data_IF_478971661346
#
_entry.id   IF_478971661346
#
_cell.length_a   1.000
_cell.length_b   1.000
_cell.length_c   1.000
_cell.angle_alpha   90.00
_cell.angle_beta   90.00
_cell.angle_gamma   90.00
#
_symmetry.space_group_name_H-M   'P 1'
#
loop_
_entity.id
_entity.type
_entity.pdbx_description
1 polymer ?
#
# COMPACT_ATOMS: atom_id res chain seq x y z
N UNK A 1 27.92 -3.13 11.72
CA UNK A 1 27.63 -4.23 13.22
C UNK A 1 25.98 -4.88 12.75
N UNK A 2 26.07 -6.15 12.42
CA UNK A 2 25.03 -6.62 12.30
C UNK A 2 24.32 -6.99 13.26
N UNK A 3 22.99 -6.14 13.60
CA UNK A 3 21.89 -7.13 14.31
C UNK A 3 21.27 -8.34 13.92
N UNK A 4 22.03 -9.84 14.27
CA UNK A 4 21.35 -10.95 14.25
C UNK A 4 20.05 -10.75 14.82
N UNK A 5 19.07 -10.96 14.13
CA UNK A 5 17.63 -10.82 14.54
C UNK A 5 17.48 -12.52 14.96
N UNK A 6 17.56 -12.41 16.68
CA UNK A 6 17.72 -13.70 17.25
C UNK A 6 16.16 -14.14 16.95
N UNK A 7 16.37 -15.29 15.95
CA UNK A 7 15.00 -15.97 15.86
C UNK A 7 14.50 -16.67 17.24
N UNK A 8 13.24 -16.94 17.48
CA UNK A 8 12.55 -17.14 18.65
C UNK A 8 12.67 -18.82 18.73
N UNK A 9 13.24 -19.37 19.75
CA UNK A 9 13.57 -20.77 19.80
C UNK A 9 12.27 -21.45 19.26
N UNK A 10 11.16 -21.06 19.71
CA UNK A 10 9.96 -21.72 19.85
C UNK A 10 9.64 -21.61 18.58
N UNK A 11 9.88 -20.66 17.37
CA UNK A 11 9.78 -20.37 16.27
C UNK A 11 10.43 -21.44 14.67
N UNK A 12 11.57 -21.40 15.69
CA UNK A 12 12.75 -22.55 14.96
C UNK A 12 11.78 -23.89 15.21
N UNK A 13 11.37 -24.45 16.19
CA UNK A 13 10.96 -25.71 16.49
C UNK A 13 9.48 -26.11 15.64
N UNK A 14 8.77 -24.54 15.80
CA UNK A 14 7.34 -24.89 14.55
C UNK A 14 7.83 -24.78 13.55
N UNK A 15 8.80 -23.94 12.85
CA UNK A 15 9.29 -24.18 11.74
C UNK A 15 8.97 -25.62 11.40
N UNK A 16 10.01 -26.45 11.96
CA UNK A 16 10.54 -27.98 11.61
C UNK A 16 9.38 -28.91 11.37
N UNK A 17 8.35 -28.64 11.73
CA UNK A 17 7.12 -29.21 12.09
C UNK A 17 6.41 -29.78 10.71
N UNK A 18 5.94 -30.51 10.19
CA UNK A 18 5.18 -30.92 9.44
C UNK A 18 3.70 -30.62 9.80
N UNK A 19 2.37 -30.41 9.02
CA UNK A 19 1.09 -30.01 9.53
C UNK A 19 0.53 -31.10 10.11
N UNK A 20 0.74 -32.28 9.82
CA UNK A 20 0.68 -33.41 11.03
C UNK A 20 0.86 -33.66 12.30
N UNK A 21 1.80 -33.31 12.16
CA UNK A 21 3.09 -33.34 13.70
C UNK A 21 2.34 -31.90 14.40
N UNK A 22 2.33 -30.34 13.84
CA UNK A 22 1.61 -29.59 14.36
C UNK A 22 0.49 -29.89 14.95
N UNK A 23 -0.61 -30.65 13.93
CA UNK A 23 -2.09 -30.88 14.49
C UNK A 23 -2.08 -31.96 15.90
N UNK A 24 -0.87 -33.21 15.79
CA UNK A 24 -0.95 -33.83 16.80
C UNK A 24 -0.43 -33.55 18.05
N UNK A 25 0.24 -32.36 18.14
CA UNK A 25 0.81 -31.38 19.53
C UNK A 25 -0.02 -30.76 19.92
N UNK A 26 -1.24 -29.49 18.97
CA UNK A 26 -2.20 -29.07 19.78
C UNK A 26 -4.06 -30.13 19.79
N UNK A 27 -3.69 -31.19 19.36
CA UNK A 27 -5.02 -32.36 20.04
C UNK A 27 -4.30 -32.74 21.60
N UNK A 28 -2.72 -32.68 21.39
CA UNK A 28 -2.52 -33.37 22.97
C UNK A 28 -2.72 -32.25 23.91
N UNK A 29 -2.21 -30.92 23.65
CA UNK A 29 -2.45 -30.15 23.97
C UNK A 29 -3.84 -29.69 24.80
N UNK A 30 -4.91 -30.03 23.87
CA UNK A 30 -6.45 -30.55 24.43
C UNK A 30 -6.44 -31.35 24.56
N UNK A 31 -6.11 -33.07 24.76
CA UNK A 31 -6.52 -33.74 25.43
C UNK A 31 -5.68 -33.87 27.06
N UNK A 32 -4.84 -33.05 26.92
CA UNK A 32 -3.71 -32.48 28.20
C UNK A 32 -4.32 -31.75 29.56
N UNK A 33 -5.36 -31.04 28.69
CA UNK A 33 -6.46 -29.90 29.69
C UNK A 33 -7.98 -30.36 29.89
N UNK A 34 -7.44 -31.80 30.02
CA UNK A 34 -8.74 -33.08 30.68
C UNK A 34 -8.52 -32.78 32.28
N UNK A 35 -7.26 -32.87 32.50
CA UNK A 35 -6.39 -33.31 34.24
C UNK A 35 -6.15 -32.03 34.58
N UNK A 36 -7.12 -30.89 35.12
CA UNK A 36 -6.96 -29.75 36.25
C UNK A 36 -5.44 -28.84 36.35
N UNK A 37 -5.05 -28.04 34.73
CA UNK A 37 -4.52 -26.95 35.55
C UNK A 37 -3.88 -26.53 34.43
N UNK A 38 -5.16 -26.43 33.50
CA UNK A 38 -4.68 -25.54 32.23
C UNK A 38 -5.04 -23.40 32.94
N UNK A 39 -4.13 -22.35 32.24
CA UNK A 39 -4.67 -20.77 32.55
C UNK A 39 -6.39 -21.10 32.86
N UNK A 40 -7.28 -20.35 33.75
CA UNK A 40 -8.44 -20.60 34.01
C UNK A 40 -8.62 -19.61 32.56
N UNK A 41 -8.84 -19.68 31.54
CA UNK A 41 -9.40 -18.86 30.48
C UNK A 41 -10.70 -17.59 30.88
N UNK A 42 -10.65 -16.74 30.59
CA UNK A 42 -11.87 -16.14 30.88
C UNK A 42 -13.05 -16.29 29.44
N UNK A 43 -13.84 -16.95 28.78
CA UNK A 43 -14.87 -17.22 28.36
C UNK A 43 -15.71 -16.32 27.48
N UNK A 44 -14.90 -15.68 26.26
CA UNK A 44 -15.37 -14.14 25.89
C UNK A 44 -15.82 -14.36 24.48
N UNK A 45 -17.53 -14.10 24.45
CA UNK A 45 -18.09 -14.28 22.99
C UNK A 45 -16.89 -12.90 22.27
N UNK A 46 -16.97 -13.92 20.62
CA UNK A 46 -16.18 -12.72 19.53
C UNK A 46 -17.00 -11.48 19.87
N UNK A 47 -18.06 -11.01 19.67
CA UNK A 47 -18.77 -9.92 19.30
C UNK A 47 -17.97 -8.67 20.63
N UNK A 48 -18.56 -8.85 21.55
CA UNK A 48 -18.03 -8.04 22.79
C UNK A 48 -16.35 -7.99 23.07
N UNK A 49 -16.00 -9.18 22.49
CA UNK A 49 -14.43 -8.82 23.07
C UNK A 49 -14.00 -8.03 21.58
N UNK A 50 -14.64 -7.70 20.37
CA UNK A 50 -14.44 -7.07 19.52
C UNK A 50 -14.31 -5.37 19.90
N UNK A 51 -15.25 -4.97 20.18
CA UNK A 51 -15.95 -4.08 21.15
C UNK A 51 -15.04 -3.45 21.53
N UNK A 52 -14.97 -4.18 22.82
CA UNK A 52 -13.86 -4.02 23.53
C UNK A 52 -12.29 -3.30 23.28
N UNK A 53 -11.93 -4.41 21.80
CA UNK A 53 -10.30 -3.98 21.34
C UNK A 53 -10.58 -3.24 20.69
N UNK A 54 -11.64 -2.79 19.94
CA UNK A 54 -11.91 -1.49 18.90
C UNK A 54 -12.12 0.02 19.63
N UNK A 55 -12.52 -0.28 21.64
CA UNK A 55 -12.57 1.18 22.35
C UNK A 55 -10.71 1.51 22.54
N UNK A 56 -10.40 0.29 22.94
CA UNK A 56 -8.60 0.07 22.92
C UNK A 56 -8.18 0.91 21.88
N UNK A 57 -8.74 0.59 20.68
CA UNK A 57 -7.98 1.10 19.53
C UNK A 57 -8.07 2.35 19.32
N UNK A 58 -8.99 2.84 19.38
CA UNK A 58 -9.90 4.25 19.46
C UNK A 58 -9.27 5.72 19.96
N UNK A 59 -8.73 5.01 21.50
CA UNK A 59 -7.51 5.69 22.30
C UNK A 59 -6.38 6.18 21.99
N UNK A 60 -5.93 4.66 21.05
CA UNK A 60 -4.65 4.60 20.31
C UNK A 60 -3.99 5.45 19.55
N UNK A 61 -4.65 6.92 19.32
CA UNK A 61 -4.39 8.02 18.21
C UNK A 61 -3.93 7.27 17.13
N UNK A 62 -4.22 6.54 16.73
CA UNK A 62 -4.42 5.89 15.26
C UNK A 62 -4.94 6.56 13.99
N UNK A 63 -4.65 6.65 13.04
CA UNK A 63 -5.33 7.24 11.33
C UNK A 63 -6.54 7.17 11.08
N UNK A 64 -7.64 7.72 10.92
CA UNK A 64 -8.76 7.32 11.07
C UNK A 64 -9.39 5.74 9.96
N UNK A 65 -8.55 6.12 9.15
CA UNK A 65 -8.29 4.92 7.93
C UNK A 65 -7.78 3.87 8.68
N UNK A 66 -6.61 4.14 9.33
CA UNK A 66 -6.44 2.73 10.09
C UNK A 66 -7.48 1.81 10.70
N UNK A 67 -7.82 2.94 11.82
CA UNK A 67 -9.55 2.23 12.59
C UNK A 67 -10.08 1.76 11.89
N UNK A 68 -11.05 2.19 10.99
CA UNK A 68 -11.92 2.04 9.56
C UNK A 68 -11.33 0.29 9.37
N UNK A 69 -10.20 0.44 8.86
CA UNK A 69 -9.82 -1.04 8.29
C UNK A 69 -9.85 -1.95 9.32
N UNK A 70 -9.12 -1.35 10.55
CA UNK A 70 -9.33 -2.60 11.62
C UNK A 70 -10.69 -2.97 11.88
N UNK A 71 -12.11 -1.88 11.81
CA UNK A 71 -13.28 -2.27 12.22
C UNK A 71 -13.68 -3.30 10.99
N UNK A 72 -13.35 -2.75 9.90
CA UNK A 72 -13.98 -3.74 8.87
C UNK A 72 -13.06 -5.19 9.24
N UNK A 73 -12.01 -4.87 9.04
CA UNK A 73 -11.53 -6.64 9.05
C UNK A 73 -12.16 -7.12 10.16
N UNK A 74 -12.48 -6.80 11.42
CA UNK A 74 -12.68 -7.26 12.08
C UNK A 74 -14.22 -7.88 12.55
N UNK A 75 -14.70 -7.00 11.62
CA UNK A 75 -16.34 -7.30 11.33
C UNK A 75 -16.68 -8.43 10.55
N UNK A 76 -15.86 -8.58 9.49
CA UNK A 76 -15.54 -9.59 8.73
C UNK A 76 -15.13 -11.32 9.29
N UNK A 77 -14.39 -10.86 10.63
CA UNK A 77 -14.54 -11.96 11.67
C UNK A 77 -15.55 -12.07 12.21
N UNK A 78 -16.04 -11.40 12.56
CA UNK A 78 -17.47 -11.40 13.61
C UNK A 78 -18.80 -11.76 12.52
N UNK A 79 -18.73 -11.35 11.26
CA UNK A 79 -19.67 -12.07 10.27
C UNK A 79 -19.85 -13.70 10.26
N UNK A 80 -18.31 -14.22 9.82
CA UNK A 80 -17.80 -15.49 9.63
C UNK A 80 -17.74 -16.29 11.07
N UNK A 81 -17.21 -16.25 12.25
CA UNK A 81 -17.37 -16.49 13.47
C UNK A 81 -18.32 -15.66 14.98
N UNK A 82 -18.86 -15.28 14.44
CA UNK A 82 -19.95 -14.30 15.55
C UNK A 82 -20.83 -15.02 16.90
N UNK A 83 -21.26 -16.54 16.44
CA UNK A 83 -21.78 -17.40 17.39
C UNK A 83 -20.40 -17.91 18.69
N UNK A 84 -19.40 -17.56 18.37
CA UNK A 84 -18.19 -18.62 18.68
C UNK A 84 -17.71 -17.45 19.94
N UNK A 85 -17.01 -18.59 20.99
CA UNK A 85 -16.54 -17.87 22.07
C UNK A 85 -15.05 -17.43 21.29
N UNK A 86 -14.17 -16.81 21.85
CA UNK A 86 -12.63 -16.18 20.77
C UNK A 86 -11.72 -17.24 21.11
N UNK A 87 -11.81 -18.02 22.10
CA UNK A 87 -11.01 -19.32 22.42
C UNK A 87 -11.19 -20.35 21.50
N UNK A 88 -12.34 -20.52 21.11
CA UNK A 88 -12.91 -21.21 20.38
C UNK A 88 -12.49 -21.50 18.62
N UNK A 89 -12.37 -20.33 18.06
CA UNK A 89 -11.32 -20.02 17.18
C UNK A 89 -10.44 -20.64 17.02
N UNK A 90 -10.24 -21.81 16.16
CA UNK A 90 -8.88 -22.83 15.99
C UNK A 90 -8.58 -22.00 13.96
N UNK A 91 -6.93 -22.30 14.43
CA UNK A 91 -6.25 -22.14 12.76
C UNK A 91 -6.94 -23.17 11.53
N UNK A 92 -7.80 -23.78 11.59
CA UNK A 92 -7.95 -24.92 10.65
C UNK A 92 -9.42 -24.27 10.17
N UNK A 93 -10.34 -23.46 11.12
CA UNK A 93 -11.55 -23.06 10.84
C UNK A 93 -11.10 -21.45 10.19
N UNK A 94 -9.81 -20.79 10.50
CA UNK A 94 -9.58 -19.59 9.53
C UNK A 94 -8.83 -19.84 7.91
N UNK A 95 -8.17 -20.46 8.19
CA UNK A 95 -7.43 -21.49 7.02
C UNK A 95 -8.78 -22.05 6.00
N UNK A 96 -10.63 -22.94 6.48
CA UNK A 96 -11.43 -23.50 6.14
C UNK A 96 -12.09 -21.54 5.11
N UNK A 97 -11.72 -21.09 6.17
CA UNK A 97 -13.01 -19.43 5.99
C UNK A 97 -11.81 -19.20 4.98
N UNK A 98 -10.35 -19.03 4.58
CA UNK A 98 -9.81 -18.30 3.69
C UNK A 98 -9.82 -18.41 2.50
N UNK A 99 -9.91 -19.87 2.24
CA UNK A 99 -9.88 -20.92 1.21
C UNK A 99 -11.42 -20.76 0.59
N UNK A 100 -12.14 -20.76 1.16
CA UNK A 100 -13.75 -20.68 0.80
C UNK A 100 -14.03 -18.90 0.48
N UNK A 101 -13.21 -18.24 0.94
CA UNK A 101 -13.43 -16.81 0.16
C UNK A 101 -12.50 -16.61 -0.89
N UNK A 102 -11.97 -17.40 -1.42
CA UNK A 102 -11.03 -17.43 -2.71
C UNK A 102 -10.10 -16.61 -2.63
N UNK A 103 -9.73 -15.58 -1.76
CA UNK A 103 -8.82 -13.99 -1.34
C UNK A 103 -6.89 -14.73 -2.66
N UNK A 104 -6.91 -13.52 -3.15
CA UNK A 104 -5.31 -13.83 -3.18
C UNK A 104 -4.78 -13.22 -2.13
N UNK A 105 -3.32 -14.13 -1.91
CA UNK A 105 -2.85 -14.23 -0.84
C UNK A 105 -2.36 -12.87 -0.51
N UNK A 106 -2.08 -11.73 -1.20
CA UNK A 106 -2.11 -10.27 -0.67
C UNK A 106 -3.43 -9.96 0.21
N UNK A 107 -4.67 -9.99 -0.29
CA UNK A 107 -5.68 -10.18 0.49
C UNK A 107 -5.71 -10.63 1.91
N UNK A 108 -5.67 -11.91 1.93
CA UNK A 108 -4.88 -12.76 3.34
C UNK A 108 -4.19 -11.91 4.15
N UNK A 109 -3.19 -11.99 4.14
CA UNK A 109 -1.82 -11.29 4.39
C UNK A 109 -2.54 -9.62 5.45
N UNK A 110 -2.96 -9.00 4.36
CA UNK A 110 -4.01 -7.51 4.63
C UNK A 110 -5.20 -7.61 5.93
N UNK A 111 -5.69 -8.84 5.08
CA UNK A 111 -6.46 -9.70 6.62
C UNK A 111 -5.84 -10.02 7.99
N UNK A 112 -4.91 -10.99 7.75
CA UNK A 112 -4.04 -11.84 8.90
C UNK A 112 -3.70 -10.16 9.96
N UNK A 113 -2.77 -9.21 8.59
CA UNK A 113 -2.29 -8.30 9.76
C UNK A 113 -3.32 -7.09 10.37
N UNK A 114 -4.72 -7.15 10.60
CA UNK A 114 -5.32 -6.60 11.05
C UNK A 114 -5.92 -7.31 12.12
N UNK A 115 -6.35 -8.76 11.92
CA UNK A 115 -7.13 -9.67 12.81
C UNK A 115 -6.02 -10.49 13.76
N UNK A 116 -4.37 -10.63 13.42
CA UNK A 116 -3.80 -10.34 14.42
C UNK A 116 -3.32 -10.28 15.43
N UNK A 117 -3.33 -8.79 16.23
CA UNK A 117 -3.16 -7.97 16.55
C UNK A 117 -4.26 -8.09 18.04
N UNK A 118 -5.62 -8.25 17.14
CA UNK A 118 -6.61 -8.55 18.32
C UNK A 118 -6.55 -10.07 18.68
N UNK A 119 -6.01 -10.90 18.14
CA UNK A 119 -5.92 -12.35 19.25
C UNK A 119 -4.50 -12.48 19.89
N UNK A 120 -3.65 -11.37 20.05
CA UNK A 120 -2.25 -11.41 20.35
C UNK A 120 -2.78 -10.07 21.71
N UNK A 121 -3.71 -9.81 21.72
CA UNK A 121 -4.69 -8.84 22.18
C UNK A 121 -5.63 -10.02 23.82
N UNK A 122 -6.23 -10.66 22.95
CA UNK A 122 -6.46 -12.03 23.32
C UNK A 122 -5.73 -12.60 24.66
N UNK A 123 -4.88 -13.06 24.12
CA UNK A 123 -4.10 -13.65 24.91
C UNK A 123 -3.37 -12.74 26.15
N UNK A 124 -2.93 -11.70 26.19
CA UNK A 124 -3.00 -10.72 27.39
C UNK A 124 -3.91 -10.53 28.23
N UNK A 125 -4.88 -10.45 27.69
CA UNK A 125 -6.40 -10.66 28.42
C UNK A 125 -6.76 -12.11 29.31
N UNK A 126 -5.68 -13.23 28.98
CA UNK A 126 -6.26 -14.49 29.08
C UNK A 126 -7.80 -15.12 28.73
N UNK A 127 -8.21 -14.16 27.18
CA UNK A 127 -9.28 -14.91 26.93
C UNK A 127 -8.98 -16.23 25.89
N UNK A 128 -7.85 -16.04 25.24
CA UNK A 128 -7.01 -17.12 24.62
C UNK A 128 -5.71 -17.71 24.71
N UNK A 129 -5.32 -18.85 24.33
CA UNK A 129 -3.87 -18.92 25.08
C UNK A 129 -2.79 -19.03 23.90
N UNK A 130 -3.55 -19.21 22.55
CA UNK A 130 -2.59 -19.04 21.44
C UNK A 130 -3.36 -18.00 20.29
N UNK A 131 -2.52 -17.65 19.41
CA UNK A 131 -3.29 -16.95 18.30
C UNK A 131 -3.09 -17.74 17.12
N UNK A 132 -4.34 -17.81 16.50
CA UNK A 132 -4.63 -19.16 15.97
C UNK A 132 -4.26 -18.72 14.30
N UNK A 133 -4.05 -17.37 13.82
CA UNK A 133 -2.96 -17.10 12.62
C UNK A 133 -2.03 -17.50 12.94
N UNK A 134 -1.23 -17.41 13.51
CA UNK A 134 0.22 -17.81 13.72
C UNK A 134 0.52 -19.04 13.23
N UNK A 135 0.07 -20.25 13.03
CA UNK A 135 0.24 -21.35 11.92
C UNK A 135 -0.52 -21.74 11.13
N UNK A 136 -0.87 -20.50 10.66
CA UNK A 136 -1.71 -21.00 9.55
C UNK A 136 -0.55 -21.38 7.90
N UNK A 137 -0.81 -22.12 7.15
CA UNK A 137 -0.09 -22.38 6.23
C UNK A 137 -0.79 -21.70 4.96
N UNK A 138 -0.03 -20.47 4.54
CA UNK A 138 -0.27 -19.89 3.27
C UNK A 138 0.42 -20.25 1.74
N UNK A 139 -0.34 -20.39 0.89
CA UNK A 139 0.22 -20.79 -0.38
C UNK A 139 1.59 -19.34 -0.95
N UNK A 140 2.38 -19.82 -1.45
CA UNK A 140 3.55 -19.06 -1.55
C UNK A 140 2.82 -17.18 -2.41
N UNK A 141 3.33 -16.54 -1.91
CA UNK A 141 3.49 -15.22 -2.66
C UNK A 141 3.50 -15.60 -4.44
N UNK A 142 2.72 -14.77 -4.86
CA UNK A 142 3.29 -14.48 -6.33
C UNK A 142 3.63 -13.52 -6.39
N UNK A 143 4.99 -13.38 -6.82
CA UNK A 143 6.01 -12.45 -6.98
C UNK A 143 6.38 -12.30 -8.64
N UNK A 144 4.49 -11.31 -8.79
CA UNK A 144 4.96 -10.51 -10.03
C UNK A 144 5.45 -9.75 -9.81
N UNK A 145 5.96 -9.20 -10.98
CA UNK A 145 6.90 -8.19 -11.50
C UNK A 145 5.48 -6.66 -11.42
N UNK A 146 5.99 -5.53 -10.89
CA UNK A 146 5.04 -4.20 -10.47
C UNK A 146 4.48 -4.20 -11.59
N UNK A 147 3.48 -3.72 -12.16
CA UNK A 147 2.81 -3.01 -13.29
C UNK A 147 3.57 -1.53 -13.71
N UNK A 148 4.23 -1.65 -14.33
CA UNK A 148 4.74 0.14 -15.00
C UNK A 148 4.34 0.39 -16.37
N UNK A 149 4.22 2.28 -16.67
CA UNK A 149 3.81 2.45 -17.88
C UNK A 149 5.16 2.30 -18.71
N UNK A 150 4.68 2.32 -19.84
CA UNK A 150 5.98 2.90 -21.06
C UNK A 150 6.36 3.77 -21.11
N UNK A 151 7.21 4.57 -21.38
CA UNK A 151 7.62 5.98 -22.06
C UNK A 151 6.55 6.56 -22.78
N UNK A 152 5.44 6.27 -23.59
CA UNK A 152 4.79 5.85 -25.07
C UNK A 152 3.60 6.35 -24.00
N UNK A 153 3.39 5.61 -23.18
CA UNK A 153 1.77 5.77 -22.42
C UNK A 153 1.86 7.01 -21.49
N UNK A 154 3.04 6.65 -20.75
CA UNK A 154 3.36 8.44 -19.97
C UNK A 154 2.76 9.44 -20.67
N UNK A 155 3.34 9.39 -21.79
CA UNK A 155 3.14 10.80 -22.91
C UNK A 155 1.71 11.01 -23.52
N UNK A 156 0.88 9.65 -23.86
CA UNK A 156 -0.35 9.66 -24.18
C UNK A 156 -1.68 10.48 -22.77
N UNK A 157 -0.79 9.91 -21.57
CA UNK A 157 -1.52 10.24 -20.63
C UNK A 157 -1.04 11.37 -20.31
N UNK A 158 -0.62 12.09 -20.28
CA UNK A 158 -0.09 13.71 -19.99
C UNK A 158 -0.19 14.36 -20.64
N UNK A 159 -0.53 14.05 -22.25
CA UNK A 159 -1.28 14.87 -23.75
C UNK A 159 -2.57 14.41 -23.32
N UNK A 160 -3.67 13.49 -23.05
CA UNK A 160 -4.78 13.64 -22.90
C UNK A 160 -5.18 13.84 -21.53
N UNK A 161 -4.28 14.41 -20.15
CA UNK A 161 -4.65 15.11 -19.33
C UNK A 161 -4.25 16.77 -19.50
N UNK A 162 -3.77 16.92 -20.77
CA UNK A 162 -3.93 18.25 -20.92
C UNK A 162 -4.49 18.59 -22.02
N UNK A 163 -5.42 18.17 -22.76
CA UNK A 163 -6.22 18.24 -23.81
C UNK A 163 -7.45 18.20 -23.08
N UNK A 164 -7.99 17.39 -22.10
CA UNK A 164 -8.99 16.99 -21.09
C UNK A 164 -9.44 17.43 -20.20
N UNK A 165 -7.97 17.51 -18.89
CA UNK A 165 -8.29 17.76 -18.23
C UNK A 165 -6.94 18.63 -17.44
N UNK A 166 -6.78 19.57 -17.78
CA UNK A 166 -5.43 20.26 -17.27
C UNK A 166 -5.14 20.71 -16.02
N UNK A 167 -6.40 20.15 -14.70
CA UNK A 167 -6.50 20.74 -13.76
C UNK A 167 -5.64 19.28 -13.28
N UNK A 168 -5.54 18.14 -13.42
CA UNK A 168 -5.00 16.49 -13.37
C UNK A 168 -3.57 16.65 -13.42
N UNK A 169 -3.12 17.10 -14.14
CA UNK A 169 -1.44 17.48 -14.52
C UNK A 169 -0.95 17.87 -12.89
N UNK A 170 -1.05 18.57 -12.18
CA UNK A 170 -0.01 18.43 -10.89
C UNK A 170 0.14 16.85 -9.98
N UNK A 171 -1.33 16.47 -10.38
CA UNK A 171 -1.56 14.95 -9.36
C UNK A 171 -0.56 13.94 -10.34
N UNK A 172 -1.53 14.00 -11.23
CA UNK A 172 -0.34 13.39 -12.82
C UNK A 172 1.13 13.28 -12.70
N UNK A 173 1.74 14.31 -12.37
CA UNK A 173 3.25 14.87 -13.26
C UNK A 173 3.66 14.25 -11.90
N UNK A 174 3.46 14.43 -10.54
CA UNK A 174 3.70 14.08 -8.79
C UNK A 174 4.02 12.88 -8.48
N UNK A 175 2.80 12.23 -9.61
CA UNK A 175 3.19 10.66 -8.74
C UNK A 175 3.98 9.86 -10.05
N UNK A 176 3.90 10.24 -11.41
CA UNK A 176 4.86 9.83 -12.65
C UNK A 176 6.18 10.20 -12.20
N UNK A 177 6.89 11.47 -12.33
CA UNK A 177 8.05 12.12 -12.26
C UNK A 177 8.32 12.46 -10.77
N UNK A 178 7.86 12.06 -9.56
CA UNK A 178 8.40 12.11 -8.50
C UNK A 178 7.60 11.28 -7.20
N UNK A 179 6.93 10.13 -7.91
CA UNK A 179 6.86 8.93 -6.62
C UNK A 179 5.93 9.27 -5.81
N UNK A 180 5.67 10.31 -5.62
CA UNK A 180 4.53 10.48 -4.42
C UNK A 180 3.78 9.79 -4.49
N UNK A 181 3.19 9.12 -3.07
CA UNK A 181 2.08 8.44 -2.86
C UNK A 181 1.05 9.23 -3.52
N UNK A 182 -0.21 8.11 -3.87
CA UNK A 182 -1.86 8.63 -4.13
C UNK A 182 -2.51 9.20 -3.30
N UNK A 183 -2.37 9.22 -1.97
CA UNK A 183 -2.56 9.78 -0.37
C UNK A 183 -1.83 10.76 0.05
N UNK A 184 -0.22 11.26 -0.31
CA UNK A 184 -0.01 11.74 -0.09
C UNK A 184 -0.14 13.18 -1.50
N UNK A 185 -0.53 12.93 -2.41
CA UNK A 185 -0.37 13.56 -3.69
C UNK A 185 -2.23 14.69 -2.72
N UNK A 186 -3.37 13.85 -2.61
CA UNK A 186 -4.19 14.69 -1.74
C UNK A 186 -4.24 15.49 -0.66
N UNK A 187 -2.43 15.53 0.31
CA UNK A 187 -2.96 16.17 0.85
C UNK A 187 -1.78 17.46 1.18
N UNK A 188 -0.86 17.52 -0.77
CA UNK A 188 -0.02 18.36 -1.28
C UNK A 188 -1.03 19.83 -1.12
N UNK A 189 -0.15 21.05 -1.65
CA UNK A 189 -0.65 21.77 -2.15
C UNK A 189 0.51 22.70 -2.11
N UNK A 190 -0.05 23.76 -3.39
CA UNK A 190 1.28 24.53 -4.25
C UNK A 190 2.44 24.91 -3.22
N UNK A 191 2.08 25.47 -1.83
CA UNK A 191 2.60 25.82 -0.88
C UNK A 191 4.16 24.96 -0.60
N UNK A 192 3.86 23.69 -0.53
CA UNK A 192 4.69 22.62 -0.76
C UNK A 192 6.06 22.49 -1.81
N UNK A 193 5.54 23.01 -2.89
CA UNK A 193 6.25 22.92 -4.19
C UNK A 193 7.20 24.32 -4.21
N UNK A 194 8.29 23.98 -3.42
CA UNK A 194 9.44 24.81 -3.69
C UNK A 194 10.55 24.83 -5.04
N UNK A 195 11.14 25.87 -5.41
CA UNK A 195 11.71 25.74 -6.23
C UNK A 195 12.73 24.47 -6.51
N UNK A 196 13.43 23.84 -5.93
CA UNK A 196 14.06 22.36 -6.45
C UNK A 196 13.32 21.28 -5.93
N UNK A 197 12.80 21.59 -5.10
CA UNK A 197 12.34 20.80 -3.94
C UNK A 197 11.10 20.77 -3.90
N UNK A 198 10.15 19.22 -3.22
CA UNK A 198 8.88 19.61 -2.77
C UNK A 198 8.78 18.48 -1.22
N UNK A 199 8.31 19.69 -0.68
CA UNK A 199 8.58 19.27 0.69
C UNK A 199 7.30 18.19 1.53
N UNK A 200 7.62 17.03 1.72
CA UNK A 200 6.53 16.29 1.95
C UNK A 200 6.48 16.28 3.77
N UNK A 201 5.95 17.35 4.49
CA UNK A 201 5.63 17.19 5.94
C UNK A 201 5.50 15.62 6.36
N UNK A 202 5.74 15.69 7.75
CA UNK A 202 5.47 14.71 8.65
C UNK A 202 3.68 14.28 8.97
N UNK A 203 3.19 15.52 8.58
CA UNK A 203 1.77 15.33 9.03
C UNK A 203 0.93 14.59 7.72
N UNK A 204 1.58 15.21 6.19
CA UNK A 204 0.88 15.05 5.60
C UNK A 204 1.65 13.36 4.09
N UNK A 205 3.19 12.96 5.29
CA UNK A 205 3.56 11.82 4.84
C UNK A 205 2.99 10.22 5.26
N UNK A 206 2.57 9.43 4.45
CA UNK A 206 2.21 8.06 5.11
C UNK A 206 2.71 7.31 6.42
N UNK A 207 4.23 7.55 5.65
CA UNK A 207 5.21 6.64 7.11
C UNK A 207 5.64 8.30 8.20
N UNK A 208 4.93 9.34 8.29
CA UNK A 208 4.56 10.51 9.51
C UNK A 208 6.30 10.64 9.61
N UNK A 209 7.20 10.86 8.54
CA UNK A 209 8.62 11.28 8.51
C UNK A 209 8.66 12.50 7.54
N UNK A 210 9.01 13.33 7.52
CA UNK A 210 9.33 14.78 6.96
C UNK A 210 10.22 13.72 5.65
N UNK A 211 10.06 14.05 4.10
CA UNK A 211 11.44 14.11 3.49
C UNK A 211 11.42 15.20 2.22
N UNK A 212 12.49 15.62 1.73
CA UNK A 212 12.42 16.15 0.64
C UNK A 212 12.15 15.26 -0.77
N UNK A 213 12.01 15.59 -1.87
CA UNK A 213 11.80 14.88 -3.41
C UNK A 213 12.44 16.09 -4.04
N UNK A 214 13.58 15.06 -5.08
CA UNK A 214 14.38 16.79 -6.10
C UNK A 214 12.91 16.85 -6.98
N UNK A 215 12.80 18.00 -7.56
CA UNK A 215 12.12 18.55 -8.73
C UNK A 215 12.87 18.52 -9.74
N UNK A 216 12.83 17.24 -10.72
CA UNK A 216 13.72 17.18 -11.90
C UNK A 216 13.43 18.04 -12.70
N UNK A 217 13.87 18.54 -14.07
CA UNK A 217 13.41 19.90 -14.80
C UNK A 217 11.98 19.11 -15.88
N UNK A 218 11.92 18.01 -16.30
CA UNK A 218 10.79 17.55 -17.13
C UNK A 218 9.32 18.03 -15.83
N UNK A 219 9.78 16.97 -14.40
CA UNK A 219 8.73 17.57 -13.78
C UNK A 219 8.37 18.73 -13.16
N UNK A 220 9.04 19.72 -13.46
CA UNK A 220 9.21 21.09 -13.50
C UNK A 220 7.99 21.91 -14.44
N UNK A 221 8.91 21.48 -15.90
CA UNK A 221 8.04 21.90 -17.29
C UNK A 221 6.48 21.57 -16.87
N UNK A 222 6.09 20.66 -16.37
CA UNK A 222 4.89 20.18 -16.35
C UNK A 222 3.63 20.91 -15.15
N UNK A 223 4.80 20.62 -14.05
CA UNK A 223 4.09 21.87 -12.94
C UNK A 223 3.76 23.80 -12.83
N UNK A 224 4.72 24.00 -14.43
CA UNK A 224 4.29 25.04 -14.47
C UNK A 224 3.08 25.45 -15.52
N UNK A 225 2.85 24.78 -15.80
CA UNK A 225 1.63 24.77 -16.09
C UNK A 225 0.06 24.91 -15.54
N UNK A 226 0.65 24.52 -14.07
CA UNK A 226 -0.68 24.63 -13.18
C UNK A 226 -1.52 23.88 -12.56
N UNK A 227 -2.60 23.86 -12.19
CA UNK A 227 -3.71 23.24 -11.97
C UNK A 227 -4.41 22.95 -10.24
N UNK A 228 -4.77 21.88 -10.44
CA UNK A 228 -5.35 21.84 -9.19
C UNK A 228 -4.40 21.01 -8.35
N UNK A 229 -4.17 21.30 -7.40
CA UNK A 229 -3.65 20.70 -6.20
C UNK A 229 -3.79 20.96 -4.73
N UNK A 230 -4.31 20.03 -3.77
CA UNK A 230 -5.03 18.63 -4.32
C UNK A 230 -6.04 18.86 -5.31
N UNK A 231 -6.38 17.89 -6.42
CA UNK A 231 -7.64 17.91 -7.36
C UNK A 231 -8.43 17.70 -6.65
N UNK A 232 -9.85 17.91 -6.80
CA UNK A 232 -11.10 17.96 -6.54
C UNK A 232 -11.87 16.81 -7.05
N UNK A 233 -12.96 15.77 -6.86
CA UNK A 233 -12.95 15.18 -7.66
C UNK A 233 -11.86 13.95 -8.21
N UNK A 234 -10.61 13.54 -7.66
CA UNK A 234 -9.89 12.91 -8.24
C UNK A 234 -10.39 11.50 -9.22
N UNK A 235 -11.36 10.86 -8.07
CA UNK A 235 -11.90 9.47 -8.65
C UNK A 235 -12.46 9.58 -10.14
N UNK A 236 -13.66 10.20 -10.42
CA UNK A 236 -14.11 10.56 -11.42
C UNK A 236 -13.23 11.30 -12.33
N UNK A 237 -12.46 12.03 -12.45
CA UNK A 237 -11.29 12.62 -13.07
C UNK A 237 -10.33 11.76 -13.63
N UNK A 238 -9.63 11.42 -12.97
CA UNK A 238 -8.65 10.01 -13.13
C UNK A 238 -9.34 8.73 -14.03
N UNK A 239 -10.60 8.41 -13.74
CA UNK A 239 -11.44 7.12 -13.94
C UNK A 239 -11.65 7.65 -15.73
N UNK A 240 -11.54 9.13 -16.00
CA UNK A 240 -11.98 9.94 -17.09
C UNK A 240 -10.40 9.41 -18.17
N UNK A 241 -9.47 9.81 -17.44
CA UNK A 241 -8.32 9.99 -17.97
C UNK A 241 -7.77 8.73 -18.30
N UNK A 242 -8.12 7.69 -17.69
CA UNK A 242 -7.81 6.14 -17.78
C UNK A 242 -8.35 5.59 -19.02
N UNK A 243 -9.47 5.92 -19.09
CA UNK A 243 -10.34 5.29 -20.26
C UNK A 243 -9.94 5.67 -21.64
N UNK A 244 -9.48 7.19 -21.82
CA UNK A 244 -9.04 8.00 -22.78
C UNK A 244 -7.70 7.15 -23.10
N UNK A 245 -6.90 6.63 -22.51
CA UNK A 245 -5.25 6.39 -22.71
C UNK A 245 -4.81 4.87 -22.63
N UNK A 246 -6.04 4.04 -22.89
CA UNK A 246 -6.38 2.89 -23.01
C UNK A 246 -4.99 1.71 -22.59
N UNK A 247 -4.78 2.24 -21.69
CA UNK A 247 -3.38 2.06 -20.58
C UNK A 247 -3.92 0.85 -19.31
N UNK A 248 -3.22 0.24 -19.38
CA UNK A 248 -3.68 -1.12 -17.69
C UNK A 248 -3.48 -0.29 -16.87
N UNK A 249 -4.15 -0.18 -15.61
CA UNK A 249 -3.63 0.50 -14.42
C UNK A 249 -3.89 -0.34 -13.14
N UNK A 250 -2.03 -0.58 -12.88
CA UNK A 250 -2.11 -1.73 -11.59
C UNK A 250 -1.86 -0.54 -10.13
N UNK A 251 -2.14 -1.10 -9.29
CA UNK A 251 -2.26 -0.49 -8.11
C UNK A 251 -0.63 0.39 -7.67
N UNK A 252 -0.65 1.42 -7.52
CA UNK A 252 0.02 2.46 -7.33
C UNK A 252 1.51 2.62 -8.34
N UNK A 253 0.67 2.14 -9.74
CA UNK A 253 1.74 2.14 -11.07
C UNK A 253 2.28 3.51 -11.49
N UNK A 254 2.06 4.79 -10.61
CA UNK A 254 2.66 5.86 -11.15
C UNK A 254 4.00 5.84 -10.20
N UNK A 255 3.65 5.20 -8.97
CA UNK A 255 4.78 5.52 -8.14
C UNK A 255 6.20 3.58 -8.54
N UNK A 256 5.55 3.15 -9.24
CA UNK A 256 6.16 2.43 -9.58
C UNK A 256 7.06 2.33 -10.89
N UNK A 257 6.24 3.31 -11.67
CA UNK A 257 6.65 3.92 -12.96
C UNK A 257 8.47 4.62 -12.70
N UNK A 258 7.65 5.70 -11.49
CA UNK A 258 8.96 6.04 -11.17
C UNK A 258 10.18 5.77 -10.45
N UNK A 259 9.62 4.55 -9.34
CA UNK A 259 11.14 3.82 -8.68
C UNK A 259 11.65 3.21 -10.00
N UNK A 260 11.05 2.41 -10.90
CA UNK A 260 11.87 1.28 -12.23
C UNK A 260 12.54 2.65 -12.93
N UNK A 261 12.10 3.67 -13.51
CA UNK A 261 12.75 4.60 -14.15
C UNK A 261 14.02 5.59 -13.61
N UNK A 262 13.85 5.72 -12.36
CA UNK A 262 14.71 6.57 -11.21
C UNK A 262 15.80 5.24 -11.44
N UNK A 263 15.62 4.22 -10.82
CA UNK A 263 17.02 3.28 -10.12
C UNK A 263 17.25 2.98 -11.77
N UNK A 264 17.03 2.90 -13.02
CA UNK A 264 17.53 2.39 -14.02
C UNK A 264 18.09 3.72 -14.80
N UNK A 265 17.99 5.26 -14.34
CA UNK A 265 18.36 5.91 -14.71
C UNK A 265 19.75 6.79 -13.63
N UNK A 266 19.43 6.63 -12.26
CA UNK A 266 20.80 6.70 -11.79
C UNK A 266 21.33 5.70 -11.27
N UNK A 267 21.28 3.96 -11.11
CA UNK A 267 21.81 3.18 -10.96
C UNK A 267 21.81 2.80 -9.36
N UNK A 268 21.19 3.83 -8.46
CA UNK A 268 21.31 3.67 -7.18
C UNK A 268 19.94 3.59 -6.48
N UNK A 269 19.95 2.17 -5.49
CA UNK A 269 18.73 1.88 -5.04
C UNK A 269 18.69 2.77 -3.97
N UNK A 270 19.49 3.06 -3.34
CA UNK A 270 19.60 4.11 -1.65
C UNK A 270 18.88 5.32 -2.51
N UNK A 271 19.77 5.97 -3.48
CA UNK A 271 19.19 7.26 -4.24
C UNK A 271 17.40 6.92 -4.48
N UNK A 272 17.23 6.12 -4.82
CA UNK A 272 15.63 5.88 -5.18
C UNK A 272 15.02 5.84 -4.05
N UNK A 273 15.62 5.03 -2.94
CA UNK A 273 14.72 4.62 -1.43
C UNK A 273 14.54 5.74 -0.80
N UNK A 274 15.45 6.98 -1.54
CA UNK A 274 15.30 7.82 -0.17
C UNK A 274 14.75 9.25 -0.86
N UNK A 275 14.26 8.96 -2.38
CA UNK A 275 13.47 9.69 -2.97
C UNK A 275 12.15 9.52 -2.72
N UNK A 276 11.97 7.58 -2.67
CA UNK A 276 10.46 7.26 -2.42
C UNK A 276 10.28 7.51 -1.42
N UNK A 277 10.96 7.37 0.14
CA UNK A 277 10.75 7.40 1.25
C UNK A 277 10.83 5.88 2.00
N UNK A 278 11.28 5.02 1.49
CA UNK A 278 11.26 3.74 1.94
C UNK A 278 12.94 3.76 3.05
N UNK A 279 12.28 2.51 3.67
CA UNK A 279 13.12 2.50 4.81
C UNK A 279 14.45 1.40 4.59
N UNK A 280 14.20 0.89 3.79
CA UNK A 280 14.96 -0.14 3.21
C UNK A 280 14.96 0.00 1.51
N UNK A 281 16.16 -0.90 0.96
CA UNK A 281 16.36 -1.26 -0.19
C UNK A 281 15.90 -2.64 -1.15
N UNK A 282 15.94 -3.22 -0.29
CA UNK A 282 15.39 -4.80 -0.23
C UNK A 282 14.12 -4.94 -1.73
N UNK A 283 13.45 -3.70 -0.72
CA UNK A 283 11.68 -3.78 -2.28
C UNK A 283 11.99 -3.19 -3.13
N UNK A 284 13.37 -2.49 -3.52
CA UNK A 284 13.47 -1.81 -5.05
C UNK A 284 14.72 -2.96 -5.53
N UNK A 285 15.55 -4.26 -5.06
CA UNK A 285 16.55 -4.98 -4.91
C UNK A 285 15.49 -6.52 -5.99
N UNK A 286 14.55 -6.24 -5.30
CA UNK A 286 13.52 -7.74 -5.31
C UNK A 286 12.41 -7.24 -6.47
N UNK A 287 12.26 -6.09 -6.87
CA UNK A 287 11.11 -5.78 -7.86
C UNK A 287 10.89 -4.64 -9.05
N UNK A 288 12.12 -3.91 -8.87
CA UNK A 288 12.40 -2.84 -10.09
C UNK A 288 13.62 -3.28 -10.71
N UNK A 289 15.05 -4.25 -10.43
CA UNK A 289 15.86 -4.47 -10.72
C UNK A 289 15.57 -4.97 -12.27
N UNK A 290 16.31 -4.27 -13.42
CA UNK A 290 15.78 -4.82 -14.80
C UNK A 290 14.72 -4.77 -15.24
N UNK A 291 13.63 -4.20 -14.52
CA UNK A 291 11.85 -3.75 -15.66
C UNK A 291 12.55 -2.72 -16.61
N UNK A 292 13.63 -1.93 -16.75
CA UNK A 292 13.94 -0.61 -17.69
C UNK A 292 15.10 -0.70 -18.16
N UNK A 293 14.97 -0.42 -19.55
CA UNK A 293 16.72 -0.38 -20.10
C UNK A 293 16.44 1.15 -19.79
N UNK A 294 18.28 1.42 -20.08
CA UNK A 294 18.53 2.77 -19.99
C UNK A 294 18.08 3.58 -21.19
N UNK A 295 17.65 3.22 -22.18
CA UNK A 295 17.03 3.70 -23.68
C UNK A 295 15.74 4.43 -23.01
N UNK A 296 14.80 3.67 -22.96
CA UNK A 296 13.58 3.92 -22.03
C UNK A 296 13.68 4.60 -20.98
N UNK A 297 14.46 4.70 -20.42
CA UNK A 297 14.90 5.60 -18.95
C UNK A 297 15.16 7.31 -19.57
N UNK A 298 15.81 7.08 -20.57
CA UNK A 298 15.85 8.17 -21.16
C UNK A 298 15.15 9.19 -21.76
N UNK A 299 14.26 7.84 -22.17
CA UNK A 299 13.07 8.46 -23.20
C UNK A 299 11.94 9.28 -22.05
N UNK A 300 11.80 8.80 -20.84
CA UNK A 300 10.64 8.97 -19.87
C UNK A 300 11.26 9.87 -19.29
N UNK A 301 12.59 10.27 -18.94
CA UNK A 301 13.11 11.98 -18.52
C UNK A 301 12.72 13.30 -19.80
N UNK A 302 12.74 12.62 -20.96
CA UNK A 302 12.38 13.46 -21.80
C UNK A 302 11.22 13.78 -21.80
N UNK A 303 10.34 12.68 -21.33
CA UNK A 303 8.75 14.02 -21.63
C UNK A 303 8.58 15.23 -20.98
N UNK A 304 7.90 15.94 -21.70
CA UNK A 304 7.95 17.28 -21.17
C UNK A 304 6.12 18.18 -21.67
N UNK A 305 5.87 19.20 -21.85
CA UNK A 305 4.95 19.44 -22.32
C UNK A 305 5.23 20.20 -23.68
N UNK A 306 6.34 20.80 -24.03
CA UNK A 306 7.30 21.02 -25.18
C UNK A 306 6.58 19.74 -26.38
N UNK A 307 6.98 18.52 -25.85
CA UNK A 307 7.06 17.53 -26.97
C UNK A 307 5.27 17.74 -26.97
N UNK A 308 4.62 17.80 -25.92
CA UNK A 308 3.39 17.34 -26.52
C UNK A 308 2.48 18.74 -26.24
N UNK A 309 2.67 19.52 -27.56
CA UNK A 309 2.29 21.04 -28.08
C UNK A 309 1.35 20.33 -28.91
N UNK A 310 -0.07 20.11 -29.11
CA UNK A 310 -0.75 20.34 -30.62
C UNK A 310 -0.46 21.13 -31.39
N UNK A 311 0.16 21.07 -32.83
CA UNK A 311 0.39 21.79 -33.84
C UNK A 311 -0.50 23.12 -33.52
N UNK A 312 0.15 24.25 -33.99
CA UNK A 312 -0.14 25.43 -33.92
C UNK A 312 -1.06 25.99 -33.92
N UNK A 313 -1.85 25.38 -35.19
CA UNK A 313 -3.56 25.71 -35.72
C UNK A 313 -4.60 24.87 -35.09
N UNK A 314 -4.37 24.51 -34.07
CA UNK A 314 -5.13 23.95 -33.47
C UNK A 314 -5.58 25.09 -32.34
N UNK A 315 -4.55 25.79 -31.23
CA UNK A 315 -4.73 26.64 -30.48
C UNK A 315 -5.27 28.16 -30.79
N UNK A 316 -5.44 28.25 -31.94
CA UNK A 316 -6.51 29.53 -32.38
C UNK A 316 -8.01 28.85 -32.08
N UNK A 317 -8.64 28.07 -31.44
CA UNK A 317 -10.00 28.16 -30.65
C UNK A 317 -9.88 28.26 -29.34
N UNK A 318 -8.96 28.58 -28.66
CA UNK A 318 -8.94 27.98 -27.01
C UNK A 318 -8.75 29.47 -26.73
N UNK A 319 -8.66 30.97 -27.24
CA UNK A 319 -8.35 32.13 -26.60
C UNK A 319 -9.81 32.30 -26.10
N UNK A 320 -10.60 31.80 -27.26
CA UNK A 320 -12.40 32.29 -27.29
C UNK A 320 -12.54 32.24 -25.26
N UNK A 321 -12.22 31.17 -24.66
CA UNK A 321 -12.96 30.44 -23.26
C UNK A 321 -12.25 31.08 -22.16
N UNK A 322 -11.21 32.02 -22.22
CA UNK A 322 -10.50 32.42 -21.06
C UNK A 322 -11.53 33.78 -20.89
N UNK A 323 -12.14 34.33 -21.74
CA UNK A 323 -12.47 36.30 -21.68
C UNK A 323 -14.09 35.83 -20.51
N UNK A 324 -14.51 34.77 -20.36
CA UNK A 324 -15.75 34.12 -19.43
C UNK A 324 -15.41 33.63 -18.03
N UNK A 325 -14.57 33.45 -17.45
CA UNK A 325 -14.45 33.17 -16.23
C UNK A 325 -13.93 34.06 -15.00
#
# INVERSE_FOLDING_TARGET
>A
MSALIKEDPAERFWSRLSSQERHQIMAQERQGESSGSGPNLISTPLEPAIERYLKIKEGQNLRPLTLRQIRWKLGMLQKAFGGSQCHEITTTMLEDWFRLKEWKRSTIDGVMAKIGPFFNWCIREVICIYNPLKYIILPKKDESAPCIFLPNQVQDLMSNALLLDPGMLPYLALGIFAGIRPEELMRLSWADVGPDMIEIRSHKAKSRQRRLVSLSGNLRSWLDLGGDLPPRNKRKRLERLRESSETTWGHDIMRHTFASYHLAHHGSADRTAHELGHRDTKMLFGHYRELVSRNHAAQFWAISPLQNRPPSNLILHSEAFWEKA
#
